data_IF_849752085195
#
_entry.id   IF_849752085195
#
_cell.length_a   1.000
_cell.length_b   1.000
_cell.length_c   1.000
_cell.angle_alpha   90.00
_cell.angle_beta   90.00
_cell.angle_gamma   90.00
#
_symmetry.space_group_name_H-M   'P 1'
#
loop_
_entity.id
_entity.type
_entity.pdbx_description
1 polymer ?
#
# COMPACT_ATOMS: atom_id res chain seq x y z
N UNK A 1 24.81 -19.79 -4.24
CA UNK A 1 23.39 -19.34 -5.46
C UNK A 1 22.60 -18.43 -4.37
N UNK A 2 22.46 -17.34 -3.89
CA UNK A 2 21.87 -16.50 -2.58
C UNK A 2 20.12 -17.20 -3.00
N UNK A 3 20.05 -17.39 -2.09
CA UNK A 3 18.52 -17.67 -1.66
C UNK A 3 17.78 -16.28 -1.27
N UNK A 4 17.92 -15.55 -1.69
CA UNK A 4 17.81 -13.50 -0.84
C UNK A 4 17.35 -13.29 -2.14
N UNK A 5 18.17 -13.39 -3.44
CA UNK A 5 17.26 -12.92 -5.29
C UNK A 5 15.75 -13.50 -5.29
N UNK A 6 15.60 -14.71 -4.83
CA UNK A 6 14.26 -14.98 -4.89
C UNK A 6 13.13 -14.01 -4.44
N UNK A 7 13.48 -13.58 -3.40
CA UNK A 7 12.49 -11.98 -2.39
C UNK A 7 12.20 -11.45 -3.44
N UNK A 8 11.64 -11.10 -3.93
CA UNK A 8 11.12 -10.31 -4.61
C UNK A 8 9.78 -9.35 -3.56
N UNK A 9 9.20 -8.37 -3.53
CA UNK A 9 8.43 -7.42 -3.08
C UNK A 9 7.99 -6.60 -4.14
N UNK A 10 6.68 -6.37 -4.49
CA UNK A 10 6.32 -5.18 -5.36
C UNK A 10 6.34 -3.77 -5.27
N UNK A 11 6.76 -3.18 -6.01
CA UNK A 11 7.43 -1.72 -5.92
C UNK A 11 6.02 -1.28 -5.41
N UNK A 12 6.31 0.01 -5.23
CA UNK A 12 5.34 0.95 -4.99
C UNK A 12 5.55 1.76 -6.04
N UNK A 13 4.06 2.53 -6.33
CA UNK A 13 3.75 3.00 -7.51
C UNK A 13 4.39 4.31 -7.98
N UNK A 14 4.49 4.92 -8.86
CA UNK A 14 5.10 6.26 -8.94
C UNK A 14 4.35 7.64 -9.00
N UNK A 15 4.31 8.32 -7.99
CA UNK A 15 4.05 9.76 -8.02
C UNK A 15 2.99 10.06 -9.34
N UNK A 16 3.83 10.00 -10.02
CA UNK A 16 3.97 10.10 -12.15
C UNK A 16 2.69 9.37 -12.35
N UNK A 17 2.76 8.52 -12.18
CA UNK A 17 1.21 7.43 -12.67
C UNK A 17 -0.13 7.93 -11.99
N UNK A 18 0.01 7.70 -10.62
CA UNK A 18 -1.31 8.36 -10.40
C UNK A 18 -1.65 9.75 -10.87
N UNK A 19 -0.78 10.81 -11.18
CA UNK A 19 -1.08 12.05 -11.67
C UNK A 19 -1.51 11.91 -12.58
N UNK A 20 -0.59 11.10 -13.92
CA UNK A 20 -1.20 11.12 -15.01
C UNK A 20 -2.41 10.09 -15.29
N UNK A 21 -2.70 9.67 -13.87
CA UNK A 21 -4.20 8.75 -14.16
C UNK A 21 -5.59 9.59 -14.22
N UNK A 22 -5.17 10.57 -13.32
CA UNK A 22 -5.96 11.34 -12.77
C UNK A 22 -6.15 12.65 -13.83
N UNK A 23 -5.10 12.90 -14.11
CA UNK A 23 -5.24 14.29 -15.54
C UNK A 23 -5.82 13.81 -16.66
N UNK A 24 -5.30 12.56 -16.69
CA UNK A 24 -6.10 12.08 -18.15
C UNK A 24 -7.58 11.69 -17.83
N UNK A 25 -7.78 11.22 -16.74
CA UNK A 25 -9.23 10.89 -16.28
C UNK A 25 -10.32 12.14 -16.65
N UNK A 26 -9.69 13.13 -15.93
CA UNK A 26 -10.67 14.36 -15.58
C UNK A 26 -10.92 14.92 -16.88
N UNK A 27 -9.91 14.84 -18.18
CA UNK A 27 -9.92 14.71 -19.83
C UNK A 27 -10.61 14.29 -20.12
N UNK A 28 -11.04 12.93 -20.26
CA UNK A 28 -11.88 11.74 -21.00
C UNK A 28 -10.89 11.52 -21.67
N UNK A 29 -9.79 11.61 -21.39
CA UNK A 29 -8.73 10.68 -22.58
C UNK A 29 -7.44 9.87 -21.54
N UNK A 30 -7.54 9.08 -20.39
CA UNK A 30 -7.06 8.40 -19.36
C UNK A 30 -6.99 6.84 -20.48
N UNK A 31 -5.76 6.39 -20.75
CA UNK A 31 -6.40 5.16 -21.88
C UNK A 31 -6.78 3.82 -20.53
N UNK A 32 -6.91 2.91 -21.18
CA UNK A 32 -6.87 1.90 -19.94
C UNK A 32 -5.95 0.79 -19.43
N UNK A 33 -5.09 0.98 -20.40
CA UNK A 33 -3.55 0.29 -20.22
C UNK A 33 -2.94 1.09 -18.89
N UNK A 34 -3.40 2.28 -18.97
CA UNK A 34 -2.95 3.44 -18.01
C UNK A 34 -3.37 2.70 -16.47
N UNK A 35 -5.21 2.75 -16.61
CA UNK A 35 -5.41 1.98 -15.47
C UNK A 35 -5.21 0.75 -15.22
N UNK A 36 -5.27 0.11 -15.83
CA UNK A 36 -4.89 -1.71 -14.79
C UNK A 36 -3.49 -1.33 -14.70
N UNK A 37 -2.16 -0.42 -15.56
CA UNK A 37 -1.42 -0.74 -15.17
C UNK A 37 -0.88 -0.14 -13.03
N UNK A 38 -1.74 0.82 -13.16
CA UNK A 38 -1.89 1.99 -11.95
C UNK A 38 -2.76 0.73 -10.79
N UNK A 39 -3.37 0.41 -10.86
CA UNK A 39 -4.22 -0.75 -10.40
C UNK A 39 -3.62 -1.74 -10.28
N UNK A 40 -3.21 -2.90 -11.39
CA UNK A 40 -2.43 -3.49 -10.39
C UNK A 40 -1.24 -3.79 -9.91
N UNK A 41 -0.77 -2.80 -10.26
CA UNK A 41 0.68 -2.34 -9.08
C UNK A 41 0.26 -1.66 -7.87
N UNK A 42 -0.83 -0.97 -7.78
CA UNK A 42 -1.21 -1.07 -6.58
C UNK A 42 -2.02 -2.24 -5.60
N UNK A 43 -2.80 -3.48 -6.81
CA UNK A 43 -3.11 -4.53 -5.89
C UNK A 43 -2.11 -5.53 -5.64
N UNK A 44 -0.91 -5.74 -6.43
CA UNK A 44 0.14 -6.24 -6.02
C UNK A 44 0.76 -6.10 -5.11
N UNK A 45 1.10 -4.38 -4.91
CA UNK A 45 1.39 -3.68 -3.39
C UNK A 45 0.96 -4.00 -2.30
N UNK A 46 -0.65 -4.13 -2.39
CA UNK A 46 -1.68 -4.49 -1.27
C UNK A 46 -1.30 -5.93 -1.12
N UNK A 47 -1.14 -6.92 -1.80
CA UNK A 47 -0.64 -8.30 -1.53
C UNK A 47 0.43 -8.56 -0.86
N UNK A 48 1.24 -7.64 -1.34
CA UNK A 48 3.16 -7.85 -0.75
C UNK A 48 3.13 -6.96 1.03
N UNK A 49 2.32 -6.26 1.07
CA UNK A 49 1.93 -5.74 2.24
C UNK A 49 1.43 -6.54 3.20
N UNK A 50 0.18 -6.82 2.97
CA UNK A 50 -0.94 -8.04 3.72
C UNK A 50 0.00 -9.45 3.86
N UNK A 51 0.99 -10.15 2.81
CA UNK A 51 1.62 -10.69 3.01
C UNK A 51 2.74 -10.92 4.58
N UNK A 52 3.55 -9.58 3.87
CA UNK A 52 4.63 -9.34 5.41
C UNK A 52 4.31 -9.26 6.83
N UNK A 53 2.77 -8.68 6.32
CA UNK A 53 2.38 -8.42 8.06
C UNK A 53 1.88 -9.71 8.45
N UNK A 54 1.40 -10.60 7.83
CA UNK A 54 1.00 -11.79 8.37
C UNK A 54 2.30 -12.76 8.94
N UNK A 55 3.26 -12.50 7.86
CA UNK A 55 4.27 -13.47 8.33
C UNK A 55 5.05 -12.79 9.26
N UNK A 56 5.07 -11.32 9.83
CA UNK A 56 5.22 -10.12 10.90
C UNK A 56 4.40 -10.85 12.34
N UNK A 57 2.93 -10.78 11.99
CA UNK A 57 2.46 -11.31 13.07
C UNK A 57 2.23 -12.52 13.49
N UNK A 58 1.75 -13.61 12.70
CA UNK A 58 1.37 -14.83 12.84
C UNK A 58 2.43 -15.24 12.44
N UNK A 59 3.60 -15.39 11.82
CA UNK A 59 4.90 -16.03 12.20
C UNK A 59 4.66 -17.36 9.93
N UNK A 60 3.48 -16.88 9.81
CA UNK A 60 3.55 -17.93 8.21
C UNK A 60 4.11 -16.74 7.07
N UNK A 61 5.08 -17.39 6.89
CA UNK A 61 5.98 -17.11 5.82
C UNK A 61 6.18 -17.91 4.40
N UNK A 62 5.59 -17.05 3.15
CA UNK A 62 5.09 -17.52 1.82
C UNK A 62 6.46 -18.05 1.43
N UNK A 63 6.19 -19.38 1.12
CA UNK A 63 7.84 -19.54 0.09
C UNK A 63 7.80 -19.38 -1.29
N UNK A 64 8.84 -18.10 -1.65
CA UNK A 64 8.98 -17.18 -2.90
C UNK A 64 9.26 -18.39 -3.53
N UNK A 65 9.94 -19.16 -3.89
CA UNK A 65 10.68 -20.24 -4.85
C UNK A 65 9.19 -21.30 -5.22
N UNK A 66 8.36 -21.91 -3.93
CA UNK A 66 7.03 -22.01 -4.57
C UNK A 66 6.28 -21.64 -5.22
N UNK A 67 6.28 -20.13 -4.75
CA UNK A 67 4.70 -19.30 -5.64
C UNK A 67 5.43 -18.79 -6.87
N UNK A 68 6.49 -18.68 -7.23
CA UNK A 68 6.86 -18.38 -8.60
C UNK A 68 6.54 -19.79 -9.24
N UNK A 69 6.34 -20.92 -8.56
CA UNK A 69 6.08 -21.81 -9.97
C UNK A 69 4.41 -22.19 -9.68
N UNK A 70 3.54 -21.67 -9.24
CA UNK A 70 2.31 -21.16 -9.22
C UNK A 70 1.62 -22.19 -7.43
N UNK A 71 2.47 -22.39 -6.78
CA UNK A 71 2.46 -23.37 -5.24
C UNK A 71 2.37 -22.28 -4.35
N UNK A 72 1.50 -22.53 -3.46
CA UNK A 72 1.49 -22.12 -1.97
C UNK A 72 2.21 -22.67 -1.14
N UNK A 73 2.85 -22.54 -0.68
CA UNK A 73 3.82 -23.09 0.59
C UNK A 73 3.70 -22.47 2.29
N UNK A 74 3.20 -22.50 2.85
CA UNK A 74 3.30 -21.65 4.18
C UNK A 74 4.74 -22.07 5.21
N UNK A 75 5.53 -21.71 5.81
CA UNK A 75 6.60 -22.39 6.49
C UNK A 75 6.50 -21.17 7.93
N UNK A 76 6.22 -21.99 8.87
CA UNK A 76 5.46 -21.65 10.57
C UNK A 76 7.21 -21.10 10.48
N UNK A 77 7.25 -20.13 10.81
CA UNK A 77 8.87 -19.69 11.52
C UNK A 77 8.66 -18.95 12.96
N UNK A 78 9.63 -19.97 14.07
CA UNK A 78 9.71 -19.63 15.06
C UNK A 78 10.11 -17.95 15.85
N UNK A 79 8.66 -17.74 16.33
CA UNK A 79 8.57 -16.26 16.75
C UNK A 79 9.64 -15.76 17.96
N UNK A 80 10.27 -17.04 19.14
CA UNK A 80 10.67 -16.84 19.79
C UNK A 80 12.41 -16.83 19.55
N UNK A 81 12.71 -17.24 18.07
CA UNK A 81 13.89 -16.73 17.31
C UNK A 81 14.08 -16.02 16.17
N UNK A 82 14.08 -14.87 16.21
CA UNK A 82 14.23 -13.75 15.14
C UNK A 82 15.54 -14.25 14.39
N UNK A 83 16.54 -15.07 14.62
CA UNK A 83 17.47 -15.31 13.76
C UNK A 83 17.20 -16.89 13.23
N UNK A 84 16.11 -17.42 13.44
CA UNK A 84 16.16 -18.47 12.68
C UNK A 84 15.52 -18.80 11.26
N UNK A 85 16.45 -19.88 10.71
CA UNK A 85 16.45 -20.00 9.38
C UNK A 85 15.15 -20.99 9.07
N UNK A 86 14.55 -19.88 8.21
CA UNK A 86 13.58 -20.34 7.53
C UNK A 86 13.62 -21.34 6.67
N UNK A 87 13.13 -22.57 6.04
CA UNK A 87 13.20 -23.55 5.50
C UNK A 87 12.11 -24.13 4.93
N UNK A 88 11.39 -24.48 3.48
CA UNK A 88 10.64 -24.49 2.97
C UNK A 88 10.31 -26.41 2.81
N UNK A 89 9.72 -26.97 3.22
CA UNK A 89 9.94 -28.43 3.40
C UNK A 89 9.55 -28.58 2.06
N UNK A 90 9.07 -28.13 1.09
CA UNK A 90 8.49 -28.51 -0.42
C UNK A 90 9.90 -28.62 -1.06
N UNK A 91 9.92 -27.34 -1.40
CA UNK A 91 11.25 -27.37 -2.73
C UNK A 91 12.71 -26.77 -1.75
N UNK A 92 12.73 -27.21 -0.47
CA UNK A 92 14.25 -26.98 0.27
C UNK A 92 14.33 -25.35 -0.04
N UNK A 93 13.84 -24.46 -0.07
CA UNK A 93 14.34 -22.93 -0.59
C UNK A 93 14.59 -22.65 1.20
N UNK A 94 15.65 -21.54 1.09
CA UNK A 94 16.22 -21.40 3.15
C UNK A 94 16.59 -20.11 2.84
N UNK A 95 16.28 -18.72 3.84
CA UNK A 95 16.51 -17.90 4.24
C UNK A 95 16.51 -17.68 5.82
N UNK A 96 18.09 -16.77 5.91
CA UNK A 96 17.10 -16.29 7.40
C UNK A 96 16.58 -14.95 7.60
N UNK A 97 15.43 -15.11 8.76
CA UNK A 97 14.40 -14.09 9.12
C UNK A 97 14.94 -12.58 9.12
N UNK A 98 16.21 -12.59 9.69
CA UNK A 98 16.56 -11.24 9.15
C UNK A 98 16.93 -10.53 8.10
N UNK A 99 16.88 -11.73 7.07
CA UNK A 99 17.31 -11.03 5.62
C UNK A 99 16.10 -11.03 4.64
N UNK A 100 15.32 -11.67 5.37
CA UNK A 100 13.97 -11.69 4.61
C UNK A 100 12.83 -10.54 5.35
N UNK A 101 13.16 -9.85 6.16
CA UNK A 101 12.81 -8.31 7.08
C UNK A 101 13.54 -7.46 6.52
N UNK A 102 14.89 -7.54 6.16
CA UNK A 102 15.38 -6.33 5.38
C UNK A 102 15.21 -6.40 4.44
N UNK A 103 14.63 -7.34 3.07
CA UNK A 103 14.11 -7.02 2.17
C UNK A 103 12.73 -6.22 1.72
N UNK A 104 11.95 -6.80 3.03
CA UNK A 104 10.60 -5.70 2.98
C UNK A 104 10.51 -4.72 3.47
N UNK A 105 12.23 -4.19 3.75
CA UNK A 105 12.23 -2.27 4.06
C UNK A 105 13.58 -1.87 3.15
N UNK A 106 13.42 -2.85 2.54
CA UNK A 106 14.88 -2.07 1.41
C UNK A 106 13.88 -0.51 0.86
N UNK A 107 14.20 -0.04 -0.65
CA UNK A 107 13.90 1.70 -0.76
C UNK A 107 12.65 1.84 -1.28
N UNK A 108 11.93 0.15 -1.86
CA UNK A 108 10.43 0.42 -1.73
C UNK A 108 9.69 0.25 -0.85
N UNK A 109 10.37 0.32 0.20
CA UNK A 109 9.83 0.89 1.77
C UNK A 109 8.90 -0.46 2.40
N UNK A 110 8.66 0.22 3.76
CA UNK A 110 8.06 -0.55 4.92
C UNK A 110 6.63 -1.59 4.55
N UNK A 111 6.31 -2.84 4.09
CA UNK A 111 5.54 -3.35 3.61
C UNK A 111 4.58 -3.84 4.96
N UNK A 112 4.77 -2.88 6.30
CA UNK A 112 3.64 -3.45 7.35
C UNK A 112 2.41 -2.65 7.27
N UNK A 113 1.34 -3.40 7.11
CA UNK A 113 0.42 -2.39 6.60
C UNK A 113 -0.26 -1.85 7.84
N UNK A 114 -0.29 -1.67 9.32
CA UNK A 114 -0.97 -1.03 10.45
C UNK A 114 -1.82 -0.60 10.65
N UNK A 115 -3.07 0.46 10.80
CA UNK A 115 -3.94 0.46 10.66
C UNK A 115 -4.44 0.29 9.12
N UNK A 116 -4.17 0.70 8.03
CA UNK A 116 -4.80 0.66 6.94
C UNK A 116 -5.06 -1.03 6.24
N UNK A 117 -4.80 -2.05 6.69
CA UNK A 117 -4.75 -3.38 6.79
C UNK A 117 -6.43 -3.42 6.03
N UNK A 118 -7.24 -2.82 6.83
CA UNK A 118 -8.52 -3.12 6.11
C UNK A 118 -8.50 -2.73 5.05
N UNK A 119 -7.89 -1.63 4.42
CA UNK A 119 -8.48 -1.01 3.06
C UNK A 119 -7.80 -1.71 2.08
N UNK A 120 -6.40 -2.47 2.67
CA UNK A 120 -5.66 -2.99 1.73
C UNK A 120 -6.32 -4.29 1.19
N UNK A 121 -6.67 -5.14 2.20
CA UNK A 121 -7.84 -6.19 2.09
C UNK A 121 -8.65 -6.16 1.59
N UNK A 122 -9.62 -5.08 1.53
CA UNK A 122 -10.43 -4.22 0.88
C UNK A 122 -11.01 -4.48 -0.81
N UNK A 123 -9.34 -3.58 -1.07
CA UNK A 123 -8.86 -3.75 -2.37
C UNK A 123 -8.27 -4.25 -3.31
N UNK A 124 -7.63 -5.63 -2.70
CA UNK A 124 -7.41 -6.49 -2.76
C UNK A 124 -8.52 -7.69 -3.37
N UNK A 125 -9.35 -8.01 -2.37
CA UNK A 125 -11.13 -8.34 -2.61
C UNK A 125 -11.61 -7.87 -3.74
N UNK A 126 -11.83 -6.51 -4.16
CA UNK A 126 -12.66 -5.65 -5.03
C UNK A 126 -11.82 -5.56 -6.65
N UNK A 127 -10.78 -5.06 -6.52
CA UNK A 127 -10.15 -4.22 -7.58
C UNK A 127 -9.61 -5.56 -9.22
N UNK A 128 -9.70 -6.80 -8.36
CA UNK A 128 -10.22 -7.93 -9.83
C UNK A 128 -11.28 -8.21 -10.49
N UNK A 129 -12.10 -7.76 -9.31
CA UNK A 129 -14.06 -8.24 -9.90
C UNK A 129 -14.23 -6.96 -10.69
N UNK A 130 -13.78 -5.28 -10.80
CA UNK A 130 -14.02 -4.57 -11.55
C UNK A 130 -13.89 -5.15 -12.83
N UNK A 131 -15.02 -4.64 -13.48
CA UNK A 131 -14.98 -4.86 -14.81
C UNK A 131 -15.16 -3.86 -16.12
N UNK A 132 -15.64 -2.55 -15.40
CA UNK A 132 -15.78 -0.89 -15.84
C UNK A 132 -14.79 -0.17 -15.69
N UNK A 133 -14.49 0.58 -16.52
CA UNK A 133 -13.53 1.50 -15.97
C UNK A 133 -13.77 2.41 -14.69
N UNK A 134 -15.00 2.42 -14.76
CA UNK A 134 -15.41 3.73 -13.68
C UNK A 134 -15.42 2.90 -12.41
N UNK A 135 -15.46 1.52 -12.53
CA UNK A 135 -15.64 0.58 -11.26
C UNK A 135 -13.81 0.81 -10.98
N UNK A 136 -12.77 0.48 -11.90
CA UNK A 136 -11.57 0.60 -11.61
C UNK A 136 -11.14 1.50 -10.80
N UNK A 137 -11.27 2.97 -11.63
CA UNK A 137 -10.36 4.18 -11.15
C UNK A 137 -11.38 4.23 -9.50
N UNK A 138 -12.67 3.87 -8.91
CA UNK A 138 -13.32 4.63 -7.95
C UNK A 138 -12.75 3.33 -6.82
N UNK A 139 -11.80 2.08 -7.58
CA UNK A 139 -11.19 1.28 -6.00
C UNK A 139 -10.18 1.72 -6.17
N UNK A 140 -9.66 2.50 -6.90
CA UNK A 140 -8.22 3.04 -6.83
C UNK A 140 -8.34 4.13 -6.26
N UNK A 141 -9.19 5.48 -6.17
CA UNK A 141 -9.70 6.50 -6.10
C UNK A 141 -9.83 6.34 -4.11
N UNK A 142 -10.70 5.37 -3.40
CA UNK A 142 -10.98 5.07 -1.92
C UNK A 142 -9.70 4.60 -1.79
N UNK A 143 -8.82 4.18 -2.07
CA UNK A 143 -7.54 3.07 -1.80
C UNK A 143 -6.78 4.63 -1.16
N UNK A 144 -6.30 5.07 -2.30
CA UNK A 144 -5.64 6.09 -2.93
C UNK A 144 -6.07 6.97 -1.36
N UNK A 145 -7.36 7.48 -1.49
CA UNK A 145 -7.68 8.45 -0.41
C UNK A 145 -8.23 8.19 1.43
N UNK A 146 -7.44 6.42 1.43
CA UNK A 146 -7.82 5.95 3.15
C UNK A 146 -6.53 6.98 3.79
N UNK A 147 -7.29 7.22 5.02
CA UNK A 147 -6.51 7.63 6.39
C UNK A 147 -6.77 6.57 7.19
N UNK A 148 -5.35 6.93 8.05
CA UNK A 148 -5.21 6.10 9.09
C UNK A 148 -5.78 7.15 10.25
N UNK A 149 -7.05 6.52 11.12
CA UNK A 149 -7.63 7.12 12.21
C UNK A 149 -6.78 6.65 13.52
N UNK A 150 -6.19 7.72 14.29
CA UNK A 150 -5.72 7.27 15.04
C UNK A 150 -6.79 8.34 16.28
N UNK A 151 -7.12 7.68 17.44
CA UNK A 151 -7.60 8.04 18.92
C UNK A 151 -6.46 8.48 19.55
N UNK A 152 -6.15 9.77 19.79
CA UNK A 152 -5.04 10.61 20.44
C UNK A 152 -5.71 10.04 21.90
N UNK A 153 -6.70 10.21 22.54
CA UNK A 153 -7.43 10.06 23.81
C UNK A 153 -9.05 9.67 23.66
N UNK A 154 -9.29 8.94 24.53
CA UNK A 154 -10.84 8.46 24.43
C UNK A 154 -12.23 9.67 24.56
N UNK A 155 -11.15 11.03 24.59
CA UNK A 155 -11.91 12.20 25.21
C UNK A 155 -11.87 13.06 23.59
N UNK A 156 -10.94 12.84 22.72
CA UNK A 156 -10.58 13.65 21.71
C UNK A 156 -11.33 12.99 20.21
N UNK A 157 -11.87 13.72 19.55
CA UNK A 157 -12.04 12.86 18.29
C UNK A 157 -10.54 11.95 17.42
N UNK A 158 -11.35 11.35 16.61
CA UNK A 158 -10.37 10.56 16.18
C UNK A 158 -9.66 11.46 15.52
N UNK A 159 -8.23 11.25 14.92
CA UNK A 159 -7.66 12.31 14.07
C UNK A 159 -6.72 11.89 12.93
N UNK A 160 -6.73 11.97 11.79
CA UNK A 160 -6.17 11.18 10.17
C UNK A 160 -5.01 11.69 11.13
N UNK A 161 -3.87 10.73 10.96
CA UNK A 161 -2.40 10.52 11.38
C UNK A 161 -1.67 10.37 10.33
N UNK A 162 -2.11 10.26 9.08
CA UNK A 162 -1.49 9.45 7.91
C UNK A 162 -2.24 8.79 6.88
N UNK A 163 -2.14 9.15 4.98
CA UNK A 163 -2.95 8.58 4.07
C UNK A 163 -1.91 6.95 4.28
N UNK A 164 -2.64 5.97 4.21
CA UNK A 164 -2.68 4.80 3.50
C UNK A 164 -1.53 4.60 2.31
N UNK A 165 -1.56 5.56 1.31
CA UNK A 165 -0.80 5.87 0.37
C UNK A 165 0.36 5.96 0.56
N UNK A 166 1.09 6.39 1.98
CA UNK A 166 2.55 6.33 2.02
C UNK A 166 3.24 4.85 1.58
N UNK A 167 2.43 4.10 2.22
CA UNK A 167 3.02 2.53 1.45
C UNK A 167 2.83 2.31 0.29
N UNK A 168 2.05 2.95 -0.22
CA UNK A 168 1.28 2.55 -1.69
C UNK A 168 2.33 3.24 -2.89
N UNK A 169 2.84 4.62 -2.38
CA UNK A 169 3.33 5.22 -3.76
C UNK A 169 4.62 5.81 -3.35
N UNK A 170 6.02 5.75 -4.19
CA UNK A 170 7.05 6.38 -4.04
C UNK A 170 6.79 7.96 -3.86
N UNK A 171 7.27 8.08 -3.17
CA UNK A 171 8.39 9.40 -2.33
C UNK A 171 7.98 9.69 -1.16
N UNK A 172 8.19 10.77 -0.39
CA UNK A 172 7.75 10.69 1.14
C UNK A 172 6.76 11.42 1.36
N UNK A 173 6.36 11.78 2.58
CA UNK A 173 4.78 11.83 3.20
C UNK A 173 4.83 13.31 2.77
N UNK A 174 5.39 14.23 2.60
CA UNK A 174 5.04 15.08 2.27
C UNK A 174 4.65 15.04 0.42
N UNK A 175 5.38 14.70 -0.27
CA UNK A 175 5.59 14.75 -1.47
C UNK A 175 3.90 13.68 -1.77
N UNK A 176 3.99 12.68 -0.99
CA UNK A 176 2.15 12.30 -0.75
C UNK A 176 1.18 12.99 -0.59
N UNK A 177 1.34 14.09 0.76
CA UNK A 177 0.02 14.67 1.39
C UNK A 177 -0.28 15.84 -0.12
N UNK A 178 0.97 16.24 -0.34
CA UNK A 178 1.18 17.73 -1.62
C UNK A 178 -0.08 17.24 -2.48
N UNK A 179 0.45 16.10 -3.41
CA UNK A 179 0.01 15.23 -4.63
C UNK A 179 -1.61 15.54 -4.13
N UNK A 180 -1.71 14.53 -3.10
CA UNK A 180 -3.51 13.96 -2.59
C UNK A 180 -4.07 15.31 -2.45
N UNK A 181 -3.45 16.18 -2.12
CA UNK A 181 -3.93 18.01 -1.99
C UNK A 181 -4.50 18.74 -3.74
N UNK A 182 -3.29 18.13 -4.69
CA UNK A 182 -3.57 18.71 -5.79
C UNK A 182 -4.84 18.06 -6.48
N UNK A 183 -5.18 16.58 -5.86
CA UNK A 183 -6.05 16.13 -7.04
C UNK A 183 -7.39 16.55 -5.80
N UNK A 184 -7.58 16.53 -4.55
CA UNK A 184 -8.56 16.77 -3.93
C UNK A 184 -9.21 18.80 -4.10
N UNK A 185 -7.81 19.60 -4.30
CA UNK A 185 -8.60 21.28 -4.19
C UNK A 185 -7.59 21.60 -5.77
N UNK A 186 -8.20 21.21 -6.88
CA UNK A 186 -7.75 22.13 -8.21
C UNK A 186 -8.79 23.64 -8.23
N UNK A 187 -8.21 23.73 -9.54
CA UNK A 187 -9.01 25.16 -9.90
C UNK A 187 -10.19 25.49 -9.67
N UNK A 188 -11.51 24.43 -9.85
CA UNK A 188 -12.63 24.76 -10.18
C UNK A 188 -12.92 23.76 -8.44
N UNK A 189 -12.32 23.56 -7.51
CA UNK A 189 -12.78 23.41 -6.53
C UNK A 189 -13.99 24.60 -5.37
N UNK A 190 -14.97 23.76 -5.58
CA UNK A 190 -16.10 24.58 -4.44
C UNK A 190 -15.69 25.67 -3.34
N UNK A 191 -15.83 26.58 -3.26
CA UNK A 191 -15.36 27.93 -2.21
C UNK A 191 -15.70 26.99 -0.73
N UNK A 192 -16.50 26.53 -0.51
CA UNK A 192 -16.56 25.57 0.59
C UNK A 192 -16.15 24.33 1.03
N UNK A 193 -15.57 23.96 0.20
CA UNK A 193 -14.25 22.77 0.32
C UNK A 193 -12.80 23.20 0.40
N UNK A 194 -12.50 24.20 -0.04
CA UNK A 194 -11.40 25.66 0.74
C UNK A 194 -11.47 25.82 1.38
N UNK A 195 -12.65 26.67 2.48
CA UNK A 195 -12.90 27.20 3.39
C UNK A 195 -12.50 25.67 4.29
N UNK A 196 -13.68 24.82 4.07
CA UNK A 196 -13.09 23.37 5.28
C UNK A 196 -11.58 23.09 5.23
N UNK A 197 -10.83 23.17 4.12
CA UNK A 197 -9.32 22.76 4.37
C UNK A 197 -8.77 23.98 5.12
N UNK A 198 -9.08 24.81 4.81
CA UNK A 198 -8.82 26.47 5.80
C UNK A 198 -8.94 26.28 7.33
N UNK A 199 -9.84 26.34 7.43
CA UNK A 199 -10.31 25.34 8.99
C UNK A 199 -9.41 24.54 9.35
N UNK A 200 -9.49 23.57 8.62
CA UNK A 200 -8.78 21.99 9.25
C UNK A 200 -7.42 22.65 9.66
N UNK A 201 -6.39 23.23 8.68
CA UNK A 201 -5.14 23.75 8.44
C UNK A 201 -5.15 24.81 9.61
N UNK A 202 -5.90 25.62 9.87
CA UNK A 202 -5.90 25.88 11.39
C UNK A 202 -5.83 25.55 13.07
N UNK A 203 -6.83 24.67 12.69
CA UNK A 203 -7.06 23.74 13.31
C UNK A 203 -5.37 22.85 13.88
N UNK A 204 -4.60 22.88 13.20
CA UNK A 204 -3.57 21.78 12.91
C UNK A 204 -2.44 22.89 13.24
N UNK A 205 -2.47 24.21 13.15
CA UNK A 205 -1.51 25.45 13.74
C UNK A 205 -1.52 25.79 14.90
N UNK A 206 -2.61 25.83 15.57
CA UNK A 206 -3.06 25.99 17.08
C UNK A 206 -2.50 25.63 18.02
N UNK A 207 -1.25 24.32 17.58
CA UNK A 207 -0.56 23.84 18.61
C UNK A 207 1.03 24.28 18.87
#
# INVERSE_FOLDING_TARGET
MSDRSEIEWSPRVSLAKIRALYINEARGTCADELIEEVGFGLFARCQSILEYTEALEEGGVRCKRCQKKGQTTIIQRNMNKPSSLLRCPVCGWQVRWRVYKAESQNEDGNLIAGHAGAAFTRYVAIYPKCRTREEKILAIDRLIHEFHWILIHEDQPARAAKPAAVNLLRGNIRQVMEMLNELTYGENTPLEILEGKQWWLEQQSKK
#
